data_IF_100935927619
#
_entry.id   IF_100935927619
#
_cell.length_a   1.000
_cell.length_b   1.000
_cell.length_c   1.000
_cell.angle_alpha   90.00
_cell.angle_beta   90.00
_cell.angle_gamma   90.00
#
_symmetry.space_group_name_H-M   'P 1'
#
loop_
_entity.id
_entity.type
_entity.pdbx_description
1 polymer ?
#
# COMPACT_ATOMS: atom_id res chain seq x y z
N UNK A 1 52.83 28.53 22.72
CA UNK A 1 52.54 27.67 21.50
C UNK A 1 51.66 26.32 22.21
N UNK A 2 52.91 25.53 22.70
CA UNK A 2 52.86 24.06 23.21
C UNK A 2 51.48 23.96 23.82
N UNK A 3 50.88 24.63 24.43
CA UNK A 3 49.78 24.23 25.60
C UNK A 3 48.24 24.49 24.78
N UNK A 4 48.58 25.44 24.09
CA UNK A 4 47.23 25.73 23.10
C UNK A 4 46.84 24.11 22.22
N UNK A 5 48.25 23.67 21.48
CA UNK A 5 48.10 22.61 20.51
C UNK A 5 47.46 21.06 21.38
N UNK A 6 48.15 21.29 22.69
CA UNK A 6 48.03 19.99 23.48
C UNK A 6 46.36 20.16 24.00
N UNK A 7 46.00 21.22 24.20
CA UNK A 7 44.46 21.33 24.42
C UNK A 7 43.63 20.86 23.17
N UNK A 8 43.76 21.21 21.92
CA UNK A 8 43.22 21.06 20.70
C UNK A 8 43.39 19.56 20.51
N UNK A 9 44.10 18.82 20.67
CA UNK A 9 44.42 17.67 20.57
C UNK A 9 43.72 16.80 21.13
N UNK A 10 43.96 17.21 22.65
CA UNK A 10 42.53 16.38 23.72
C UNK A 10 41.43 16.89 23.54
N UNK A 11 41.10 18.04 22.92
CA UNK A 11 39.41 18.01 22.07
C UNK A 11 39.51 17.08 21.16
N UNK A 12 40.06 16.83 19.91
CA UNK A 12 40.05 16.19 19.06
C UNK A 12 40.06 14.95 19.52
N UNK A 13 40.76 14.07 20.58
CA UNK A 13 40.50 12.64 20.37
C UNK A 13 39.31 12.39 22.03
N UNK A 14 38.51 13.65 22.40
CA UNK A 14 37.32 13.71 22.99
C UNK A 14 36.33 13.51 22.16
N UNK A 15 36.57 14.28 20.99
CA UNK A 15 35.49 14.11 19.93
C UNK A 15 35.28 12.42 18.82
N UNK A 16 36.86 11.90 19.18
CA UNK A 16 36.95 10.91 18.42
C UNK A 16 36.20 9.99 18.99
N UNK A 17 36.76 9.87 20.34
CA UNK A 17 36.29 9.00 21.38
C UNK A 17 34.62 8.78 21.79
N UNK A 18 34.47 10.07 21.17
CA UNK A 18 32.53 10.24 21.64
C UNK A 18 32.04 9.75 19.96
N UNK A 19 32.72 9.87 19.21
CA UNK A 19 32.45 9.32 17.62
C UNK A 19 32.38 7.90 17.85
N UNK A 20 33.19 7.09 18.82
CA UNK A 20 33.50 6.01 18.17
C UNK A 20 32.40 5.20 19.47
N UNK A 21 32.25 5.68 20.48
CA UNK A 21 31.42 5.34 21.33
C UNK A 21 29.90 5.08 20.30
N UNK A 22 29.47 6.46 20.06
CA UNK A 22 28.08 6.59 19.25
C UNK A 22 27.79 5.68 18.05
N UNK A 23 29.41 5.39 17.47
CA UNK A 23 28.90 4.26 16.45
C UNK A 23 28.55 2.89 16.81
N UNK A 24 29.37 2.27 17.72
CA UNK A 24 29.27 1.07 18.78
C UNK A 24 27.98 0.96 19.28
N UNK A 25 27.23 1.74 19.79
CA UNK A 25 26.35 1.60 19.94
C UNK A 25 24.86 1.65 18.92
N UNK A 26 25.05 2.51 17.92
CA UNK A 26 24.36 2.48 16.86
C UNK A 26 24.47 1.20 16.33
N UNK A 27 25.67 0.65 16.02
CA UNK A 27 26.06 -0.80 15.79
C UNK A 27 25.82 -1.68 16.52
N UNK A 28 25.36 -2.01 17.49
CA UNK A 28 24.81 -2.43 18.48
C UNK A 28 22.90 -3.00 18.64
N UNK A 29 22.25 -1.57 18.59
CA UNK A 29 21.24 -1.19 18.44
C UNK A 29 20.60 -1.93 17.01
N UNK A 30 21.36 -2.26 15.93
CA UNK A 30 20.68 -2.83 14.80
C UNK A 30 21.16 -4.05 14.71
N UNK A 31 22.18 -4.34 15.80
CA UNK A 31 22.47 -6.16 16.34
C UNK A 31 21.06 -6.75 16.53
N UNK A 32 20.65 -6.05 17.54
CA UNK A 32 19.52 -6.12 18.32
C UNK A 32 18.06 -5.66 18.05
N UNK A 33 18.11 -5.03 17.14
CA UNK A 33 16.65 -4.70 16.30
C UNK A 33 16.89 -6.11 15.23
N UNK A 34 18.29 -6.25 14.63
CA UNK A 34 18.17 -7.67 13.82
C UNK A 34 17.83 -8.77 14.70
N UNK A 35 18.48 -9.40 15.82
CA UNK A 35 18.02 -10.01 16.28
C UNK A 35 16.55 -10.32 16.45
N UNK A 36 16.38 -9.02 17.35
CA UNK A 36 14.50 -9.41 17.55
C UNK A 36 13.74 -9.73 16.30
N UNK A 37 13.96 -9.08 15.29
CA UNK A 37 13.44 -9.77 14.19
C UNK A 37 13.56 -10.98 13.51
N UNK A 38 14.19 -11.35 13.58
CA UNK A 38 15.30 -12.89 13.81
C UNK A 38 14.13 -13.98 14.42
N UNK A 39 13.82 -13.44 15.57
CA UNK A 39 13.56 -14.10 16.52
C UNK A 39 11.95 -14.15 16.22
N UNK A 40 11.42 -13.25 16.13
CA UNK A 40 10.17 -13.27 15.41
C UNK A 40 9.69 -13.76 14.35
N UNK A 41 10.95 -13.73 13.43
CA UNK A 41 10.34 -14.53 11.79
C UNK A 41 10.69 -16.03 11.06
N UNK A 42 11.55 -15.89 12.83
CA UNK A 42 11.33 -17.70 12.67
C UNK A 42 12.78 -17.99 11.65
N UNK A 43 13.41 -17.27 10.71
CA UNK A 43 14.10 -17.74 9.19
C UNK A 43 14.77 -15.86 9.09
N UNK A 44 15.91 -16.34 8.36
CA UNK A 44 16.58 -15.20 7.64
C UNK A 44 16.40 -13.74 6.38
N UNK A 45 14.77 -15.33 5.96
CA UNK A 45 14.30 -14.89 4.75
C UNK A 45 13.06 -13.63 5.10
N UNK A 46 12.41 -14.39 6.13
CA UNK A 46 11.69 -13.41 6.90
C UNK A 46 12.26 -11.75 7.20
N UNK A 47 12.96 -12.42 8.22
CA UNK A 47 14.02 -11.15 8.66
C UNK A 47 14.05 -10.06 7.58
N UNK A 48 14.64 -10.61 6.36
CA UNK A 48 15.60 -9.54 5.19
C UNK A 48 13.87 -9.06 5.06
N UNK A 49 13.03 -9.16 4.68
CA UNK A 49 11.22 -9.02 4.41
C UNK A 49 11.36 -8.18 5.08
N UNK A 50 11.30 -8.15 6.56
CA UNK A 50 10.90 -7.04 7.50
C UNK A 50 11.53 -6.10 7.64
N UNK A 51 13.56 -5.90 7.24
CA UNK A 51 14.28 -5.06 7.40
C UNK A 51 14.01 -4.19 5.69
N UNK A 52 13.73 -5.01 4.91
CA UNK A 52 12.97 -4.50 3.58
C UNK A 52 11.45 -3.36 3.75
N UNK A 53 10.73 -3.78 4.16
CA UNK A 53 9.59 -3.53 4.48
C UNK A 53 9.95 -1.86 5.74
N UNK A 54 10.72 -2.18 6.20
CA UNK A 54 11.27 -0.68 7.23
C UNK A 54 12.24 -0.13 6.61
N UNK A 55 12.62 -0.48 5.83
CA UNK A 55 13.81 0.61 4.36
C UNK A 55 12.28 1.10 3.92
N UNK A 56 11.60 0.19 3.21
CA UNK A 56 10.85 1.19 2.30
C UNK A 56 9.63 2.24 2.84
N UNK A 57 9.30 1.90 4.17
CA UNK A 57 8.71 2.95 4.79
C UNK A 57 9.51 3.98 5.23
N UNK A 58 10.41 4.09 5.13
CA UNK A 58 11.61 4.56 5.72
C UNK A 58 11.60 5.96 4.63
N UNK A 59 11.68 5.25 3.59
CA UNK A 59 11.55 5.58 2.55
C UNK A 59 11.10 6.63 1.85
N UNK A 60 9.48 6.11 2.35
CA UNK A 60 7.81 6.70 1.39
C UNK A 60 7.89 7.62 3.07
N UNK A 61 8.47 7.51 3.82
CA UNK A 61 8.42 8.77 5.04
C UNK A 61 9.09 10.14 4.85
N UNK A 62 10.00 9.75 3.95
CA UNK A 62 11.33 11.21 3.67
C UNK A 62 10.70 11.53 2.25
N UNK A 63 10.17 10.38 1.36
CA UNK A 63 9.94 11.15 0.03
C UNK A 63 8.01 12.31 0.66
N UNK A 64 7.34 11.92 1.45
CA UNK A 64 6.53 12.65 2.05
C UNK A 64 6.46 13.72 2.66
N UNK A 65 7.76 13.84 3.56
CA UNK A 65 8.40 14.50 4.30
C UNK A 65 9.03 15.72 3.41
N UNK A 66 9.18 15.20 2.18
CA UNK A 66 9.93 16.30 1.36
C UNK A 66 8.56 16.93 0.40
N UNK A 67 7.39 16.20 0.38
CA UNK A 67 6.37 16.88 -0.78
C UNK A 67 5.71 17.65 0.67
N UNK A 68 5.35 17.59 1.36
CA UNK A 68 4.24 17.92 2.44
C UNK A 68 5.25 18.54 3.36
N UNK A 69 6.38 18.47 4.01
CA UNK A 69 6.90 19.06 4.73
C UNK A 69 6.43 18.62 6.57
N UNK A 70 5.68 17.42 6.06
CA UNK A 70 4.96 16.35 7.89
C UNK A 70 5.51 15.47 7.41
N UNK A 71 5.56 14.28 8.53
CA UNK A 71 5.99 12.85 8.41
C UNK A 71 4.51 11.93 9.31
N UNK A 72 3.42 12.02 8.42
CA UNK A 72 2.06 12.14 8.88
C UNK A 72 2.02 10.74 8.43
N UNK A 73 1.56 9.56 8.51
CA UNK A 73 0.51 8.02 8.72
C UNK A 73 1.57 7.31 7.67
N UNK A 74 2.94 7.03 8.25
CA UNK A 74 3.36 5.75 7.60
C UNK A 74 2.56 4.62 7.33
N UNK A 75 2.26 4.72 6.25
CA UNK A 75 2.16 3.39 5.56
C UNK A 75 1.14 2.83 6.58
N UNK A 76 -0.18 2.85 5.84
CA UNK A 76 -1.25 1.77 6.11
C UNK A 76 -1.10 0.48 5.12
N UNK A 77 -0.77 -0.35 5.70
CA UNK A 77 -0.91 -1.74 5.38
C UNK A 77 -2.69 -2.24 4.82
N UNK A 78 -2.75 -2.49 3.93
CA UNK A 78 -4.05 -3.07 3.55
C UNK A 78 -4.03 -4.63 4.40
N UNK A 79 -5.35 -5.14 4.23
CA UNK A 79 -5.44 -6.47 4.50
C UNK A 79 -6.22 -7.77 3.45
N UNK A 80 -5.89 -7.12 2.36
CA UNK A 80 -6.71 -8.18 1.52
C UNK A 80 -5.69 -9.85 1.30
N UNK A 81 -6.63 -10.71 1.33
CA UNK A 81 -6.50 -11.89 1.73
C UNK A 81 -6.40 -12.55 0.50
N UNK A 82 -5.01 -12.76 0.20
CA UNK A 82 -4.66 -13.34 -0.82
C UNK A 82 -5.22 -14.93 -1.43
N UNK A 83 -6.28 -14.95 -1.81
CA UNK A 83 -7.10 -16.10 -2.27
C UNK A 83 -6.86 -17.00 -4.01
N UNK A 84 -5.86 -16.19 -4.58
CA UNK A 84 -5.66 -16.53 -5.93
C UNK A 84 -6.94 -16.42 -6.40
N UNK A 85 -8.37 -15.97 -6.29
CA UNK A 85 -9.37 -16.28 -7.55
C UNK A 85 -9.56 -15.08 -8.08
N UNK A 86 -10.09 -15.38 -9.19
CA UNK A 86 -10.68 -14.05 -10.04
C UNK A 86 -12.04 -14.87 -10.88
N UNK A 87 -12.78 -13.62 -11.55
CA UNK A 87 -13.77 -13.69 -12.45
C UNK A 87 -13.86 -14.69 -13.35
N UNK A 88 -15.03 -15.61 -13.66
CA UNK A 88 -14.74 -16.42 -14.57
C UNK A 88 -14.99 -15.85 -16.14
N UNK A 89 -14.91 -14.39 -16.66
CA UNK A 89 -14.25 -13.96 -17.47
C UNK A 89 -13.58 -12.54 -17.13
N UNK A 90 -12.68 -12.14 -18.23
CA UNK A 90 -12.51 -10.40 -17.47
C UNK A 90 -13.84 -9.08 -17.33
N UNK A 91 -14.58 -9.44 -16.59
CA UNK A 91 -15.73 -8.82 -16.62
C UNK A 91 -16.59 -8.74 -15.67
N UNK A 92 -16.78 -7.58 -14.94
CA UNK A 92 -17.74 -7.82 -13.58
C UNK A 92 -18.77 -6.42 -13.35
N UNK A 93 -19.79 -6.68 -13.18
CA UNK A 93 -20.80 -5.24 -12.94
C UNK A 93 -20.20 -4.97 -11.50
N UNK A 94 -20.07 -3.58 -11.35
CA UNK A 94 -19.93 -2.52 -10.15
C UNK A 94 -21.00 -1.52 -10.10
N UNK A 95 -21.28 -1.84 -8.90
CA UNK A 95 -22.19 -0.80 -8.24
C UNK A 95 -21.68 0.45 -7.05
N UNK A 96 -21.21 1.49 -7.68
CA UNK A 96 -20.83 2.85 -6.65
C UNK A 96 -21.85 3.16 -5.74
N UNK A 97 -22.13 3.17 -4.42
CA UNK A 97 -22.99 3.59 -3.60
C UNK A 97 -23.07 5.27 -3.68
N UNK A 98 -24.63 5.58 -4.08
CA UNK A 98 -24.35 7.32 -4.76
C UNK A 98 -24.86 7.77 -3.10
N UNK A 99 -24.62 7.46 -1.60
CA UNK A 99 -24.55 7.78 -0.32
C UNK A 99 -23.20 8.40 0.12
N UNK A 100 -21.92 7.56 -0.56
CA UNK A 100 -20.71 7.77 -0.13
C UNK A 100 -20.55 9.32 -0.78
N UNK A 101 -18.77 9.90 0.39
CA UNK A 101 -18.40 10.79 -0.32
C UNK A 101 -18.48 11.36 -1.95
N UNK A 102 -18.43 12.95 -2.19
CA UNK A 102 -18.77 13.02 -3.56
C UNK A 102 -17.10 12.67 -4.26
N UNK A 103 -15.86 13.15 -3.22
CA UNK A 103 -14.78 12.55 -3.94
C UNK A 103 -14.36 11.17 -4.02
N UNK A 104 -15.22 10.49 -3.43
CA UNK A 104 -14.90 8.96 -3.46
C UNK A 104 -15.80 8.37 -4.47
N UNK A 105 -17.12 8.90 -4.22
CA UNK A 105 -17.98 8.71 -5.84
C UNK A 105 -16.86 8.91 -7.50
N UNK A 106 -16.73 9.97 -7.28
CA UNK A 106 -15.67 10.41 -8.19
C UNK A 106 -14.11 9.66 -9.07
N UNK A 107 -13.90 9.53 -7.12
CA UNK A 107 -12.73 8.53 -7.52
C UNK A 107 -12.55 7.23 -8.25
N UNK A 108 -13.77 6.67 -7.62
CA UNK A 108 -13.97 4.86 -8.46
C UNK A 108 -14.68 5.36 -9.73
N UNK A 109 -15.28 5.62 -9.53
CA UNK A 109 -15.65 6.37 -11.49
C UNK A 109 -14.55 6.85 -12.12
N UNK A 110 -13.40 7.39 -11.65
CA UNK A 110 -12.40 7.63 -12.48
C UNK A 110 -11.52 6.40 -12.46
N UNK A 111 -11.02 5.60 -11.45
CA UNK A 111 -10.65 4.45 -11.10
C UNK A 111 -11.07 3.54 -12.29
N UNK A 112 -12.76 3.29 -12.49
CA UNK A 112 -13.12 2.41 -13.13
C UNK A 112 -12.43 2.61 -14.45
N UNK A 113 -13.03 3.80 -15.04
CA UNK A 113 -12.43 4.64 -16.20
C UNK A 113 -10.88 4.18 -16.68
N UNK A 114 -10.18 3.84 -15.87
CA UNK A 114 -8.46 3.77 -15.77
C UNK A 114 -8.62 2.46 -16.45
N UNK A 115 -8.70 1.90 -15.54
CA UNK A 115 -9.14 0.82 -15.80
C UNK A 115 -9.80 -0.48 -17.33
N UNK A 116 -10.96 0.35 -17.26
CA UNK A 116 -11.05 0.14 -18.73
C UNK A 116 -10.48 0.35 -19.73
N UNK A 117 -9.73 1.40 -19.68
CA UNK A 117 -8.98 2.29 -20.29
C UNK A 117 -7.79 1.26 -20.98
N UNK A 118 -7.54 0.19 -20.20
CA UNK A 118 -6.24 -0.30 -20.30
C UNK A 118 -6.95 -1.91 -20.94
N UNK A 119 -7.93 -1.64 -21.31
CA UNK A 119 -8.55 -3.15 -22.35
C UNK A 119 -8.15 -4.70 -21.76
N UNK A 120 -7.62 -4.84 -20.07
CA UNK A 120 -7.41 -5.70 -20.03
C UNK A 120 -8.82 -7.04 -19.01
N UNK A 121 -9.60 -5.74 -18.62
CA UNK A 121 -10.53 -6.02 -17.88
C UNK A 121 -11.69 -4.95 -17.99
N UNK A 122 -13.12 -5.45 -18.16
CA UNK A 122 -14.37 -4.35 -18.33
C UNK A 122 -15.26 -4.56 -17.08
N UNK A 123 -14.87 -3.27 -16.11
CA UNK A 123 -16.16 -3.21 -14.96
C UNK A 123 -17.58 -2.27 -15.78
N UNK A 124 -18.59 -2.84 -15.31
CA UNK A 124 -19.60 -2.54 -16.19
C UNK A 124 -20.62 -2.08 -15.08
N UNK A 125 -20.97 -0.50 -15.22
CA UNK A 125 -21.60 0.16 -13.82
C UNK A 125 -22.95 -0.25 -14.31
N UNK A 126 -23.66 -0.45 -12.97
CA UNK A 126 -25.08 -0.59 -12.72
C UNK A 126 -25.25 0.08 -11.67
N UNK A 127 -26.80 0.60 -12.04
CA UNK A 127 -27.24 1.67 -10.93
C UNK A 127 -28.13 0.95 -9.87
N UNK A 128 -28.58 -0.31 -9.92
CA UNK A 128 -29.32 -1.43 -8.81
C UNK A 128 -28.46 -2.17 -8.66
N UNK A 129 -27.70 -2.24 -6.79
CA UNK A 129 -27.12 -2.98 -6.13
C UNK A 129 -27.21 -4.47 -6.23
N UNK A 130 -28.51 -4.93 -6.14
CA UNK A 130 -28.64 -6.42 -6.75
C UNK A 130 -28.22 -6.97 -8.17
N UNK A 131 -27.61 -6.20 -9.04
CA UNK A 131 -27.40 -6.43 -10.03
C UNK A 131 -25.93 -6.27 -10.03
N UNK A 132 -25.22 -5.96 -8.85
CA UNK A 132 -23.67 -5.51 -9.38
C UNK A 132 -23.03 -7.21 -8.05
N UNK A 133 -21.88 -7.89 -9.34
CA UNK A 133 -20.86 -8.57 -8.47
C UNK A 133 -19.86 -7.69 -7.20
N UNK A 134 -19.63 -6.56 -7.83
CA UNK A 134 -18.53 -5.52 -6.77
C UNK A 134 -19.10 -4.20 -6.44
N UNK A 135 -19.33 -4.00 -5.05
CA UNK A 135 -19.97 -2.88 -4.44
C UNK A 135 -19.22 -2.16 -4.07
N UNK A 136 -18.71 -0.72 -4.87
CA UNK A 136 -17.99 0.25 -4.17
C UNK A 136 -18.19 1.13 -3.75
N UNK A 137 -17.85 1.05 -1.86
CA UNK A 137 -18.26 1.85 -0.92
C UNK A 137 -17.68 2.48 -0.02
N UNK A 138 -18.14 3.53 1.42
CA UNK A 138 -17.03 3.88 2.16
C UNK A 138 -17.26 3.08 3.59
N UNK A 139 -15.90 3.09 4.51
CA UNK A 139 -15.54 3.02 5.91
C UNK A 139 -15.31 4.52 6.27
N UNK A 140 -15.54 4.24 7.86
CA UNK A 140 -14.86 5.37 8.96
C UNK A 140 -14.28 4.99 10.11
N UNK A 141 -13.23 4.66 9.56
CA UNK A 141 -12.78 3.18 10.94
C UNK A 141 -11.37 3.69 11.39
N UNK A 142 -10.83 4.31 12.16
CA UNK A 142 -9.71 4.81 12.50
C UNK A 142 -9.00 3.93 13.52
N UNK A 143 -9.89 2.72 13.83
CA UNK A 143 -9.29 1.80 14.27
C UNK A 143 -8.46 0.27 14.03
N UNK A 144 -8.79 0.31 12.30
CA UNK A 144 -7.73 -0.34 11.41
C UNK A 144 -6.77 0.65 11.14
N UNK A 145 -5.45 0.11 10.22
CA UNK A 145 -4.57 0.46 10.05
C UNK A 145 -4.71 0.49 7.84
N UNK A 146 -5.89 1.10 8.05
CA UNK A 146 -6.08 0.88 6.51
C UNK A 146 -6.93 1.46 5.72
N UNK A 147 -6.47 2.36 4.06
CA UNK A 147 -6.66 4.01 3.87
C UNK A 147 -7.54 3.01 2.76
N UNK A 148 -7.71 1.53 2.06
CA UNK A 148 -8.84 0.98 1.93
C UNK A 148 -8.74 -0.29 2.33
N UNK A 149 -10.14 -1.29 1.79
CA UNK A 149 -10.31 -2.51 1.84
C UNK A 149 -10.82 -3.08 0.35
N UNK A 150 -10.28 -3.87 0.03
CA UNK A 150 -11.58 -5.18 -0.64
C UNK A 150 -11.83 -6.16 0.44
N UNK A 151 -12.86 -6.58 0.55
CA UNK A 151 -13.58 -8.00 1.18
C UNK A 151 -14.24 -8.87 -0.15
N UNK A 152 -13.64 -10.30 -0.57
CA UNK A 152 -13.94 -10.98 -1.27
C UNK A 152 -15.03 -12.52 -0.60
N UNK A 153 -15.69 -12.48 -1.58
CA UNK A 153 -16.31 -13.75 -1.74
C UNK A 153 -16.00 -14.51 -2.67
N UNK A 154 -15.06 -15.94 -2.21
CA UNK A 154 -14.82 -17.09 -3.18
C UNK A 154 -15.95 -17.95 -3.10
N UNK A 155 -15.58 -19.19 -4.20
CA UNK A 155 -16.26 -20.41 -4.36
C UNK A 155 -15.34 -20.88 -4.16
N UNK A 156 -14.52 -22.11 -3.11
CA UNK A 156 -13.79 -22.60 -2.47
C UNK A 156 -13.41 -23.80 -3.67
N UNK A 157 -14.73 -24.40 -4.45
CA UNK A 157 -14.29 -25.16 -5.50
C UNK A 157 -14.01 -24.76 -7.21
N UNK A 158 -14.41 -23.30 -7.12
CA UNK A 158 -13.59 -22.97 -8.35
C UNK A 158 -12.61 -21.74 -8.13
N UNK A 159 -11.99 -21.40 -7.12
CA UNK A 159 -11.58 -20.86 -6.96
C UNK A 159 -12.17 -19.22 -7.83
N UNK A 160 -13.17 -18.87 -7.85
CA UNK A 160 -14.04 -17.85 -8.54
C UNK A 160 -14.46 -16.83 -7.29
N UNK A 161 -14.33 -15.88 -7.78
CA UNK A 161 -15.30 -14.58 -7.24
C UNK A 161 -16.76 -15.04 -7.46
N UNK A 162 -17.42 -14.68 -6.03
CA UNK A 162 -19.00 -14.79 -6.41
C UNK A 162 -19.49 -13.12 -5.48
N UNK A 163 -18.68 -12.47 -5.25
CA UNK A 163 -18.93 -10.89 -4.62
C UNK A 163 -17.60 -10.40 -4.29
N UNK A 164 -17.60 -9.35 -4.42
CA UNK A 164 -16.55 -8.15 -3.96
C UNK A 164 -17.04 -7.08 -3.30
N UNK A 165 -16.48 -6.49 -2.23
CA UNK A 165 -16.55 -5.05 -1.69
C UNK A 165 -15.89 -4.33 -1.54
N UNK A 166 -15.70 -3.07 -2.24
CA UNK A 166 -14.44 -2.66 -2.01
C UNK A 166 -14.54 -1.44 -1.57
N UNK A 167 -13.86 -0.68 -0.47
CA UNK A 167 -13.86 0.61 0.94
C UNK A 167 -13.23 1.69 0.43
N UNK A 168 -12.87 2.49 0.46
CA UNK A 168 -12.84 3.90 0.83
C UNK A 168 -12.62 4.40 2.42
N UNK A 169 -11.77 4.38 3.18
CA UNK A 169 -11.71 4.89 4.32
C UNK A 169 -11.88 6.61 4.72
N UNK A 170 -12.93 6.89 5.21
CA UNK A 170 -13.11 8.21 5.16
C UNK A 170 -12.21 8.83 6.33
N UNK A 171 -11.90 8.46 7.16
CA UNK A 171 -11.37 8.16 8.63
C UNK A 171 -9.86 8.96 8.05
N UNK A 172 -9.20 8.15 7.03
CA UNK A 172 -7.77 8.57 7.06
C UNK A 172 -7.93 9.34 5.35
N UNK A 173 -8.62 9.25 4.39
CA UNK A 173 -8.56 9.78 3.07
C UNK A 173 -9.01 11.20 2.83
N UNK A 174 -10.24 11.73 4.32
CA UNK A 174 -10.63 12.76 4.30
C UNK A 174 -10.05 14.09 5.48
N UNK A 175 -8.83 13.14 6.11
CA UNK A 175 -8.68 13.84 7.25
C UNK A 175 -7.38 14.53 6.55
N UNK A 176 -7.17 16.40 6.67
CA UNK A 176 -5.44 16.63 6.48
C UNK A 176 -4.68 16.34 6.56
N UNK A 177 -4.59 15.71 7.78
CA UNK A 177 -4.05 15.23 8.83
C UNK A 177 -3.13 13.99 8.28
N UNK A 178 -3.51 13.29 7.37
CA UNK A 178 -3.15 12.15 6.68
C UNK A 178 -2.52 12.40 5.63
N UNK A 179 -2.51 13.90 5.11
CA UNK A 179 -2.02 14.55 3.94
C UNK A 179 -2.25 13.74 2.61
N UNK A 180 -3.33 13.06 1.99
CA UNK A 180 -3.83 12.39 1.24
C UNK A 180 -4.78 13.49 0.28
N UNK A 181 -3.75 13.77 -1.24
CA UNK A 181 -4.47 14.52 -2.55
C UNK A 181 -5.09 13.57 -2.68
N UNK A 182 -5.94 14.61 -3.91
CA UNK A 182 -7.20 13.17 -4.71
C UNK A 182 -6.51 12.24 -5.47
N UNK A 183 -4.85 12.13 -6.18
CA UNK A 183 -4.92 11.30 -6.53
C UNK A 183 -3.73 10.45 -6.10
N UNK A 184 -4.00 10.56 -4.59
CA UNK A 184 -3.51 9.42 -4.13
C UNK A 184 -5.35 8.70 -3.36
N UNK A 185 -6.24 9.31 -3.33
CA UNK A 185 -7.67 8.95 -2.90
C UNK A 185 -8.08 7.95 -4.39
N UNK A 186 -7.16 8.21 -5.67
CA UNK A 186 -7.66 7.77 -7.08
C UNK A 186 -7.34 6.60 -7.10
N UNK A 187 -5.85 6.46 -6.74
CA UNK A 187 -4.79 5.59 -6.39
C UNK A 187 -5.21 4.43 -5.17
N UNK A 188 -5.57 5.31 -4.43
CA UNK A 188 -5.69 4.18 -3.72
C UNK A 188 -7.29 3.32 -4.20
N UNK A 189 -8.58 4.08 -4.79
CA UNK A 189 -9.64 3.55 -5.58
C UNK A 189 -8.97 2.12 -6.66
N UNK A 190 -7.83 3.13 -7.33
CA UNK A 190 -7.64 1.88 -8.55
C UNK A 190 -6.69 0.76 -7.90
N UNK A 191 -6.10 0.30 -6.34
CA UNK A 191 -5.19 -0.30 -5.88
C UNK A 191 -6.84 -1.57 -5.11
N UNK A 192 -7.68 -0.93 -4.65
CA UNK A 192 -8.88 -1.87 -4.06
C UNK A 192 -9.77 -1.99 -5.41
N UNK A 193 -9.67 -1.75 -6.64
CA UNK A 193 -10.19 -2.05 -7.65
C UNK A 193 -9.11 -3.28 -8.49
N UNK A 194 -8.08 -3.48 -8.33
CA UNK A 194 -7.02 -4.06 -8.50
C UNK A 194 -7.35 -5.60 -7.49
N UNK A 195 -7.65 -5.19 -6.87
CA UNK A 195 -7.73 -6.55 -6.01
C UNK A 195 -9.22 -6.88 -6.45
N UNK A 196 -10.36 -6.23 -6.62
CA UNK A 196 -11.47 -7.00 -7.25
C UNK A 196 -11.46 -7.47 -8.48
N UNK A 197 -9.85 -7.27 -9.17
CA UNK A 197 -10.34 -7.74 -10.50
C UNK A 197 -9.26 -9.64 -10.26
N UNK A 198 -8.56 -9.44 -8.99
CA UNK A 198 -7.82 -10.54 -8.42
C UNK A 198 -6.71 -10.27 -8.88
N UNK A 199 -5.69 -9.25 -8.62
CA UNK A 199 -4.11 -9.06 -8.21
C UNK A 199 -4.23 -8.90 -6.93
N UNK A 200 -2.77 -9.50 -6.69
CA UNK A 200 -2.22 -9.47 -5.09
C UNK A 200 -0.99 -8.12 -4.87
N UNK A 201 -0.84 -8.18 -3.84
CA UNK A 201 0.24 -7.03 -3.91
C UNK A 201 1.65 -7.46 -4.37
N UNK A 202 2.41 -6.21 -4.84
CA UNK A 202 3.84 -6.73 -5.06
C UNK A 202 4.63 -5.46 -4.08
N UNK A 203 6.01 -5.91 -3.98
CA UNK A 203 6.98 -4.81 -3.96
C UNK A 203 7.49 -4.10 -5.08
N UNK A 204 6.67 -4.32 -6.40
CA UNK A 204 7.61 -3.25 -7.64
C UNK A 204 6.73 -2.05 -7.87
N UNK A 205 6.76 -1.59 -8.53
CA UNK A 205 6.45 0.33 -9.16
C UNK A 205 5.32 -0.05 -9.00
N UNK A 206 3.91 -0.57 -8.84
CA UNK A 206 2.83 -1.30 -9.38
C UNK A 206 1.50 -0.02 -8.39
N UNK A 207 0.27 -0.35 -9.41
CA UNK A 207 -0.74 0.19 -8.32
C UNK A 207 -1.19 -0.80 -6.87
N UNK A 208 -0.60 -2.11 -7.11
CA UNK A 208 -0.68 -2.85 -6.18
C UNK A 208 0.53 -2.45 -5.30
N UNK A 209 0.90 -1.52 -4.66
CA UNK A 209 2.08 -1.39 -3.65
C UNK A 209 1.09 -1.42 -2.60
N UNK A 210 1.40 -2.61 -1.29
CA UNK A 210 0.51 -2.71 0.06
C UNK A 210 0.31 -1.19 0.72
N UNK A 211 1.10 -0.49 0.06
CA UNK A 211 1.11 1.18 1.20
C UNK A 211 1.38 2.20 0.69
N UNK A 212 0.94 3.55 0.90
CA UNK A 212 0.91 4.60 0.42
C UNK A 212 0.18 4.86 -0.73
N UNK A 213 0.01 4.56 -1.79
CA UNK A 213 -1.31 4.97 -2.55
C UNK A 213 -0.37 5.96 -3.81
N UNK A 214 1.12 5.44 -3.88
CA UNK A 214 1.86 6.88 -4.54
C UNK A 214 1.77 6.75 -6.25
N UNK A 215 1.43 5.29 -6.96
CA UNK A 215 1.68 5.01 -7.92
C UNK A 215 -0.09 4.47 -8.62
N UNK A 216 -0.07 5.29 -9.48
CA UNK A 216 -1.75 4.66 -10.37
C UNK A 216 -1.15 3.41 -11.40
N UNK A 217 -2.03 3.15 -12.25
CA UNK A 217 -2.11 1.59 -12.75
C UNK A 217 -0.63 1.93 -13.38
N UNK A 218 -0.32 0.60 -13.36
CA UNK A 218 1.23 0.36 -14.39
C UNK A 218 1.14 -0.27 -15.72
N UNK A 219 1.97 -0.53 -16.19
CA UNK A 219 2.07 -1.30 -17.72
C UNK A 219 2.08 -2.93 -16.93
N UNK A 220 2.74 -3.20 -15.88
CA UNK A 220 3.33 -4.24 -15.44
C UNK A 220 1.43 -4.54 -14.67
N UNK A 221 0.61 -3.76 -14.13
CA UNK A 221 -0.36 -4.08 -13.39
C UNK A 221 -0.86 -4.63 -14.50
N UNK A 222 -1.29 -3.78 -15.65
CA UNK A 222 -1.67 -4.34 -16.94
C UNK A 222 -1.93 -5.74 -17.68
N UNK A 223 -0.48 -6.20 -17.50
CA UNK A 223 0.23 -7.53 -17.84
C UNK A 223 -0.41 -8.27 -17.47
N UNK A 224 0.19 -8.41 -15.36
CA UNK A 224 -0.51 -9.35 -14.92
C UNK A 224 -2.52 -9.54 -15.35
N UNK A 225 -2.72 -8.60 -14.93
CA UNK A 225 -4.49 -8.57 -15.67
C UNK A 225 -4.60 -9.69 -17.02
N UNK A 226 -3.70 -9.38 -17.53
CA UNK A 226 -3.50 -9.85 -18.98
C UNK A 226 -3.76 -11.57 -18.68
N UNK A 227 -2.44 -12.04 -18.33
CA UNK A 227 -1.87 -13.35 -18.05
C UNK A 227 -3.30 -14.06 -16.89
N UNK A 228 -3.49 -13.52 -15.75
CA UNK A 228 -4.67 -13.67 -15.31
C UNK A 228 -5.92 -13.88 -16.13
N UNK A 229 -6.37 -13.62 -16.98
CA UNK A 229 -7.76 -13.64 -17.74
C UNK A 229 -7.26 -15.05 -19.10
N UNK A 230 -5.93 -14.44 -19.72
CA UNK A 230 -5.58 -15.24 -20.65
C UNK A 230 -5.20 -16.72 -20.67
N UNK A 231 -5.18 -17.01 -19.81
CA UNK A 231 -4.67 -18.67 -19.19
C UNK A 231 -5.37 -19.37 -18.81
N UNK A 232 -7.21 -18.78 -19.28
CA UNK A 232 -8.13 -19.43 -19.03
C UNK A 232 -8.98 -20.37 -20.65
N UNK A 233 -8.28 -20.37 -21.75
CA UNK A 233 -8.78 -20.85 -23.08
C UNK A 233 -7.55 -22.50 -22.88
#
# INVERSE_FOLDING_TARGET
MGWIIRVLYRFLLGILRLFWRLLWTFILLILIVFGVLWYVSGDLSGTFNQVTKLVQVGQEGWQQWQETGKLQGLSQTDHHQDSGAKWPKAEATIYIDPQMDATFQKAYAEAISNWNQTGTFNFVLVTEPDQANIFATEMNDGSTAVAGEAESQTNLLTKQFTSVTVRLNHYYLSNPNYGYTYDRILHTAEHELGHAIGLEHTNEVSVMQPAGSYYGIQAQDVKEVQELYDSGE
#
